data_IF_904030958419
#
_entry.id   IF_904030958419
#
_cell.length_a   1.000
_cell.length_b   1.000
_cell.length_c   1.000
_cell.angle_alpha   90.00
_cell.angle_beta   90.00
_cell.angle_gamma   90.00
#
_symmetry.space_group_name_H-M   'P 1'
#
loop_
_entity.id
_entity.type
_entity.pdbx_description
1 polymer ?
#
# COMPACT_ATOMS: atom_id res chain seq x y z
N UNK A 1 10.30 -37.12 45.06
CA UNK A 1 10.52 -35.46 44.64
C UNK A 1 10.47 -35.69 42.94
N UNK A 2 8.73 -35.00 43.02
CA UNK A 2 8.27 -35.37 41.24
C UNK A 2 8.91 -34.29 40.30
N UNK A 3 9.64 -34.88 39.22
CA UNK A 3 10.00 -33.44 38.14
C UNK A 3 8.95 -33.33 37.67
N UNK A 4 8.59 -32.09 37.73
CA UNK A 4 7.25 -31.57 37.22
C UNK A 4 7.91 -31.39 35.72
N UNK A 5 7.53 -31.87 34.65
CA UNK A 5 7.83 -32.03 33.22
C UNK A 5 6.70 -30.69 32.48
N UNK A 6 7.17 -29.95 31.48
CA UNK A 6 6.68 -28.85 31.54
C UNK A 6 6.50 -29.02 29.94
N UNK A 7 6.08 -29.97 29.34
CA UNK A 7 6.06 -30.30 27.88
C UNK A 7 4.90 -30.05 27.11
N UNK A 8 3.65 -29.83 27.71
CA UNK A 8 2.46 -30.01 26.80
C UNK A 8 1.36 -28.65 26.55
N UNK A 9 2.35 -27.28 26.89
CA UNK A 9 1.33 -26.49 26.34
C UNK A 9 1.68 -25.40 25.63
N UNK A 10 3.29 -25.83 24.96
CA UNK A 10 3.52 -25.19 23.46
C UNK A 10 3.35 -25.58 22.37
N UNK A 11 2.37 -26.59 22.04
CA UNK A 11 1.62 -27.25 20.96
C UNK A 11 0.70 -26.47 20.70
N UNK A 12 0.00 -26.39 21.79
CA UNK A 12 -1.58 -25.78 21.63
C UNK A 12 -1.12 -24.45 21.06
N UNK A 13 -0.30 -23.34 21.99
CA UNK A 13 -0.28 -21.96 21.68
C UNK A 13 0.11 -21.56 19.88
N UNK A 14 1.05 -22.88 19.71
CA UNK A 14 1.89 -22.70 18.06
C UNK A 14 0.25 -22.71 17.04
N UNK A 15 -0.05 -23.67 17.50
CA UNK A 15 -1.85 -24.21 16.50
C UNK A 15 -2.15 -22.59 16.42
N UNK A 16 -2.96 -22.24 17.68
CA UNK A 16 -3.64 -21.24 17.68
C UNK A 16 -3.03 -19.85 17.29
N UNK A 17 -1.77 -19.61 17.46
CA UNK A 17 -0.74 -18.30 16.67
C UNK A 17 -1.12 -18.78 15.07
N UNK A 18 -0.71 -19.88 14.25
CA UNK A 18 -0.76 -19.98 13.46
C UNK A 18 -2.40 -19.84 12.63
N UNK A 19 -3.69 -20.39 13.17
CA UNK A 19 -4.47 -19.68 12.67
C UNK A 19 -4.91 -18.74 12.58
N UNK A 20 -4.25 -18.13 13.80
CA UNK A 20 -4.45 -16.37 13.99
C UNK A 20 -3.94 -15.57 13.06
N UNK A 21 -2.65 -15.76 12.35
CA UNK A 21 -1.86 -15.78 11.20
C UNK A 21 -2.90 -15.67 10.10
N UNK A 22 -3.16 -17.00 9.72
CA UNK A 22 -3.60 -17.20 8.41
C UNK A 22 -5.10 -16.66 8.44
N UNK A 23 -6.19 -16.31 9.00
CA UNK A 23 -7.30 -15.83 9.36
C UNK A 23 -7.52 -14.39 8.94
N UNK A 24 -6.49 -14.08 9.83
CA UNK A 24 -5.96 -12.37 9.41
C UNK A 24 -5.33 -11.54 8.68
N UNK A 25 -4.56 -12.91 7.92
CA UNK A 25 -4.20 -12.50 6.13
C UNK A 25 -5.06 -12.28 5.17
N UNK A 26 -5.75 -13.15 5.76
CA UNK A 26 -7.15 -13.50 4.13
C UNK A 26 -8.06 -12.57 4.90
N UNK A 27 -8.33 -12.43 6.13
CA UNK A 27 -9.52 -10.95 6.55
C UNK A 27 -8.84 -9.61 6.07
N UNK A 28 -7.40 -9.38 5.93
CA UNK A 28 -6.32 -8.37 5.66
C UNK A 28 -6.49 -8.39 3.81
N UNK A 29 -6.11 -9.67 3.66
CA UNK A 29 -6.37 -9.56 1.47
C UNK A 29 -7.54 -9.39 1.07
N UNK A 30 -8.67 -9.45 1.65
CA UNK A 30 -10.41 -9.25 1.64
C UNK A 30 -10.29 -7.94 2.01
N UNK A 31 -10.22 -7.25 2.63
CA UNK A 31 -10.54 -5.86 3.23
C UNK A 31 -9.41 -4.83 2.35
N UNK A 32 -8.56 -5.08 1.60
CA UNK A 32 -7.66 -4.59 0.92
C UNK A 32 -8.02 -4.53 -0.73
N UNK A 33 -8.63 -5.81 -0.91
CA UNK A 33 -9.25 -5.78 -1.80
C UNK A 33 -10.77 -5.20 -2.56
N UNK A 34 -11.24 -5.30 -1.02
CA UNK A 34 -12.76 -4.28 -1.09
C UNK A 34 -12.00 -2.85 -1.18
N UNK A 35 -11.21 -2.73 -0.50
CA UNK A 35 -10.46 -0.68 -0.71
C UNK A 35 -10.36 -0.49 -1.78
N UNK A 36 -9.64 -1.24 -3.00
CA UNK A 36 -9.25 -0.87 -3.93
C UNK A 36 -9.99 -1.30 -5.20
N UNK A 37 -11.34 -1.40 -4.46
CA UNK A 37 -12.71 -1.69 -5.92
C UNK A 37 -12.31 -0.85 -6.82
N UNK A 38 -13.07 0.50 -6.39
CA UNK A 38 -13.04 1.92 -7.46
C UNK A 38 -11.73 1.81 -8.33
N UNK A 39 -10.25 0.95 -8.46
CA UNK A 39 -10.02 0.67 -9.23
C UNK A 39 -10.41 0.42 -10.66
N UNK A 40 -11.05 -0.60 -10.37
CA UNK A 40 -11.72 -1.02 -11.35
C UNK A 40 -13.10 -0.99 -11.95
N UNK A 41 -13.85 -0.71 -10.71
CA UNK A 41 -15.58 -0.19 -10.72
C UNK A 41 -15.65 0.94 -11.47
N UNK A 42 -14.65 1.82 -11.25
CA UNK A 42 -14.97 3.17 -11.08
C UNK A 42 -14.30 3.70 -13.08
N UNK A 43 -13.84 2.70 -13.27
CA UNK A 43 -13.91 2.49 -14.98
C UNK A 43 -15.46 2.60 -15.39
N UNK A 44 -16.37 1.64 -15.87
CA UNK A 44 -17.74 1.85 -16.38
C UNK A 44 -18.13 3.13 -15.47
N UNK A 45 -18.26 3.13 -14.10
CA UNK A 45 -19.04 4.78 -13.60
C UNK A 45 -18.35 5.81 -14.02
N UNK A 46 -16.95 6.04 -14.61
CA UNK A 46 -16.51 6.98 -15.30
C UNK A 46 -17.61 7.29 -16.57
N UNK A 47 -17.34 6.00 -16.95
CA UNK A 47 -18.18 6.20 -18.76
C UNK A 47 -19.54 6.60 -18.71
N UNK A 48 -20.45 6.11 -17.62
CA UNK A 48 -21.67 5.86 -16.93
C UNK A 48 -22.37 7.59 -17.03
N UNK A 49 -21.10 8.05 -15.74
CA UNK A 49 -21.65 9.95 -15.29
C UNK A 49 -20.76 10.80 -16.04
N UNK A 50 -19.82 10.68 -17.58
CA UNK A 50 -18.98 11.13 -17.67
C UNK A 50 -17.94 11.84 -16.65
N UNK A 51 -18.05 11.20 -16.32
CA UNK A 51 -16.39 12.00 -15.25
C UNK A 51 -15.51 12.53 -15.72
N UNK A 52 -14.54 13.67 -15.55
CA UNK A 52 -13.26 13.70 -15.77
C UNK A 52 -12.08 13.25 -15.27
N UNK A 53 -11.16 13.33 -15.57
CA UNK A 53 -10.11 12.64 -14.83
C UNK A 53 -9.51 12.50 -13.32
N UNK A 54 -10.04 14.19 -13.10
CA UNK A 54 -10.09 14.75 -11.56
C UNK A 54 -11.00 14.10 -10.63
N UNK A 55 -12.09 14.16 -10.96
CA UNK A 55 -13.75 13.31 -10.63
C UNK A 55 -13.23 12.19 -10.44
N UNK A 56 -12.63 10.90 -11.36
CA UNK A 56 -12.37 9.60 -11.22
C UNK A 56 -11.05 9.78 -10.34
N UNK A 57 -10.41 10.20 -10.00
CA UNK A 57 -8.94 10.35 -9.22
C UNK A 57 -9.39 10.55 -7.29
N UNK A 58 -10.87 11.61 -7.77
CA UNK A 58 -11.18 11.58 -6.07
C UNK A 58 -11.81 10.63 -5.85
N UNK A 59 -12.86 9.99 -6.77
CA UNK A 59 -13.44 8.85 -6.64
C UNK A 59 -12.83 7.29 -6.22
N UNK A 60 -11.81 7.09 -7.04
CA UNK A 60 -10.97 6.55 -6.37
C UNK A 60 -10.51 6.72 -5.67
N UNK A 61 -9.87 7.74 -4.64
CA UNK A 61 -9.52 7.89 -3.53
C UNK A 61 -9.91 8.48 -2.37
N UNK A 62 -11.51 8.20 -2.34
CA UNK A 62 -12.10 8.61 -1.17
C UNK A 62 -12.48 7.42 -0.39
N UNK A 63 -11.94 6.35 -0.83
CA UNK A 63 -12.32 5.06 0.16
C UNK A 63 -10.55 5.35 1.07
N UNK A 64 -9.49 5.85 0.22
CA UNK A 64 -8.33 5.58 0.84
C UNK A 64 -8.00 7.02 1.75
N UNK A 65 -8.92 8.34 1.73
CA UNK A 65 -9.02 8.99 2.94
C UNK A 65 -9.83 8.20 3.94
N UNK A 66 -10.67 8.02 4.29
CA UNK A 66 -11.26 7.09 5.30
C UNK A 66 -10.45 6.39 6.00
N UNK A 67 -9.98 5.31 4.97
CA UNK A 67 -8.86 4.29 5.44
C UNK A 67 -7.82 4.45 6.18
N UNK A 68 -7.54 6.00 5.49
CA UNK A 68 -5.91 6.62 6.28
C UNK A 68 -5.92 6.73 7.90
N UNK A 69 -7.44 8.09 7.94
CA UNK A 69 -7.61 8.62 8.75
C UNK A 69 -7.98 7.78 10.31
N UNK A 70 -8.79 6.45 9.97
CA UNK A 70 -9.74 5.45 11.21
C UNK A 70 -8.92 4.97 11.59
N UNK A 71 -7.49 4.64 10.64
CA UNK A 71 -6.21 3.32 11.72
C UNK A 71 -5.84 3.60 13.08
N UNK A 72 -5.34 5.21 13.18
CA UNK A 72 -5.96 5.69 14.80
C UNK A 72 -6.17 5.36 15.63
N UNK A 73 -7.68 5.60 15.27
CA UNK A 73 -9.04 5.21 16.36
C UNK A 73 -9.00 3.48 16.56
N UNK A 74 -8.65 2.82 15.11
CA UNK A 74 -8.55 1.29 15.44
C UNK A 74 -7.88 0.51 16.15
N UNK A 75 -6.29 1.35 15.75
CA UNK A 75 -5.35 0.75 16.94
C UNK A 75 -5.42 1.15 18.19
N UNK A 76 -5.99 2.01 18.35
CA UNK A 76 -6.11 2.24 20.14
C UNK A 76 -7.59 1.40 20.59
N UNK A 77 -8.52 0.68 19.53
CA UNK A 77 -9.91 0.19 19.93
C UNK A 77 -9.11 -1.65 20.07
N UNK A 78 -8.10 -1.80 19.33
CA UNK A 78 -7.56 -2.91 19.38
C UNK A 78 -6.83 -3.22 20.13
N UNK A 79 -5.97 -2.21 21.05
CA UNK A 79 -5.33 -2.02 22.06
C UNK A 79 -6.29 -2.28 23.25
N UNK A 80 -7.16 -1.56 23.77
CA UNK A 80 -8.59 -1.78 24.46
C UNK A 80 -9.74 -2.89 24.36
N UNK A 81 -9.77 -3.20 23.34
CA UNK A 81 -10.86 -4.24 23.10
C UNK A 81 -10.34 -5.37 22.38
N UNK A 82 -9.53 -5.77 21.87
CA UNK A 82 -8.62 -7.15 21.65
C UNK A 82 -8.88 -6.85 19.78
N UNK A 83 -7.69 -7.31 19.37
CA UNK A 83 -7.77 -7.22 17.69
C UNK A 83 -9.14 -8.07 17.26
N UNK A 84 -9.39 -9.52 18.00
CA UNK A 84 -10.54 -10.43 17.19
C UNK A 84 -11.62 -9.26 17.25
N UNK A 85 -12.26 -8.59 18.54
CA UNK A 85 -13.46 -8.28 18.42
C UNK A 85 -13.10 -6.81 17.27
N UNK A 86 -12.38 -6.07 17.29
CA UNK A 86 -12.11 -5.15 16.71
C UNK A 86 -12.28 -5.39 15.11
N UNK A 87 -11.46 -6.58 15.17
CA UNK A 87 -11.22 -6.77 13.25
C UNK A 87 -12.27 -7.40 12.67
N UNK A 88 -13.18 -8.05 13.38
CA UNK A 88 -14.98 -8.85 13.16
C UNK A 88 -15.89 -7.55 13.30
N UNK A 89 -15.71 -6.66 14.25
CA UNK A 89 -16.69 -5.32 13.99
C UNK A 89 -16.59 -4.78 12.59
N UNK A 90 -14.96 -4.25 12.64
CA UNK A 90 -14.80 -3.30 11.12
C UNK A 90 -15.33 -4.51 9.98
N UNK A 91 -15.03 -5.47 9.82
CA UNK A 91 -15.55 -6.08 8.44
C UNK A 91 -17.15 -5.95 8.63
N UNK A 92 -17.83 -6.01 9.64
CA UNK A 92 -19.62 -6.12 9.82
C UNK A 92 -19.81 -4.89 9.48
N UNK A 93 -18.94 -3.85 9.80
CA UNK A 93 -19.33 -2.28 9.74
C UNK A 93 -19.10 -2.02 7.96
N UNK A 94 -18.24 -2.68 6.95
CA UNK A 94 -18.07 -2.48 5.76
C UNK A 94 -19.05 -3.14 4.81
N UNK A 95 -19.50 -4.43 5.67
CA UNK A 95 -20.56 -5.10 4.59
C UNK A 95 -21.82 -4.51 3.87
N UNK A 96 -22.35 -3.54 5.00
CA UNK A 96 -23.48 -2.45 4.23
C UNK A 96 -23.46 -1.53 3.61
N UNK A 97 -22.19 -0.66 3.72
CA UNK A 97 -21.83 0.68 2.79
C UNK A 97 -21.21 -0.60 1.74
N UNK A 98 -21.23 -1.60 0.95
CA UNK A 98 -20.14 -1.95 0.26
C UNK A 98 -21.62 -2.80 -0.77
N UNK A 99 -22.40 -3.20 0.06
CA UNK A 99 -23.95 -3.62 -0.62
C UNK A 99 -24.42 -2.44 -0.70
N UNK A 100 -25.05 -1.10 -0.46
CA UNK A 100 -25.31 -0.30 -0.90
C UNK A 100 -24.43 0.80 -2.10
N UNK A 101 -23.38 0.17 -2.19
CA UNK A 101 -22.54 1.03 -3.49
C UNK A 101 -23.10 0.46 -4.66
N UNK A 102 -23.96 -0.74 -4.71
CA UNK A 102 -24.85 -0.99 -6.04
C UNK A 102 -25.52 -0.33 -6.47
N UNK A 103 -26.26 -0.07 -5.52
CA UNK A 103 -27.33 1.18 -5.68
C UNK A 103 -27.43 2.49 -5.99
N UNK A 104 -25.56 2.91 -6.26
CA UNK A 104 -25.46 4.48 -6.11
C UNK A 104 -25.82 4.75 -7.79
N UNK A 105 -26.03 5.79 -8.01
CA UNK A 105 -26.44 6.73 -9.26
C UNK A 105 -26.46 7.69 -9.29
N UNK A 106 -25.81 8.99 -8.31
CA UNK A 106 -25.27 9.76 -8.36
C UNK A 106 -24.02 10.07 -8.50
N UNK A 107 -22.87 10.72 -8.90
CA UNK A 107 -21.35 10.84 -8.21
C UNK A 107 -21.27 11.02 -6.62
N UNK A 108 -21.88 11.83 -6.21
CA UNK A 108 -21.99 12.18 -4.30
C UNK A 108 -22.33 11.03 -3.80
N UNK A 109 -23.41 10.02 -4.24
CA UNK A 109 -23.13 8.72 -3.44
C UNK A 109 -21.90 7.85 -3.64
N UNK A 110 -21.71 7.94 -4.50
CA UNK A 110 -20.27 7.06 -5.16
C UNK A 110 -19.01 7.91 -3.56
N UNK A 111 -19.43 8.72 -3.80
CA UNK A 111 -18.10 9.63 -2.88
C UNK A 111 -18.90 9.21 -0.87
N UNK A 112 -20.11 9.32 -0.77
CA UNK A 112 -20.58 9.34 0.42
C UNK A 112 -20.59 7.48 0.85
N UNK A 113 -20.66 7.15 0.14
CA UNK A 113 -20.50 5.49 0.99
C UNK A 113 -19.24 5.15 0.25
N UNK A 114 -18.57 5.53 -0.38
CA UNK A 114 -17.18 5.46 -0.52
C UNK A 114 -15.99 5.74 0.72
N UNK A 115 -16.58 6.81 1.52
CA UNK A 115 -15.80 6.87 3.13
C UNK A 115 -16.64 5.92 3.91
N UNK A 116 -17.69 5.38 4.03
CA UNK A 116 -17.96 4.32 4.81
C UNK A 116 -17.01 2.68 4.08
N UNK A 117 -17.21 2.73 2.68
CA UNK A 117 -16.03 1.55 2.24
C UNK A 117 -14.69 1.83 2.68
N UNK A 118 -14.39 2.91 3.19
CA UNK A 118 -13.02 3.31 3.24
C UNK A 118 -12.06 2.54 4.69
N UNK A 119 -13.33 2.35 5.40
CA UNK A 119 -13.03 1.69 6.85
C UNK A 119 -12.26 0.53 6.50
N UNK A 120 -12.54 -0.39 5.65
CA UNK A 120 -11.98 -1.21 5.28
C UNK A 120 -10.36 -1.36 5.15
N UNK A 121 -9.82 -0.46 4.80
CA UNK A 121 -8.12 0.59 5.03
C UNK A 121 -7.56 -0.14 6.23
N UNK A 122 -8.52 0.22 7.40
CA UNK A 122 -8.10 0.06 8.86
C UNK A 122 -7.67 -0.78 9.15
N UNK A 123 -7.99 -2.35 8.36
CA UNK A 123 -7.69 -3.30 8.25
C UNK A 123 -6.13 -3.78 8.78
N UNK A 124 -5.18 -3.21 8.78
CA UNK A 124 -4.18 -3.54 8.51
C UNK A 124 -3.09 -2.79 10.47
N UNK A 125 -4.14 -1.86 10.25
CA UNK A 125 -3.92 -1.51 12.12
C UNK A 125 -4.39 -1.82 13.41
N UNK A 126 -5.27 -2.83 12.97
CA UNK A 126 -6.02 -3.75 13.72
C UNK A 126 -5.19 -5.35 13.60
N UNK A 127 -4.79 -5.61 12.72
CA UNK A 127 -4.54 -7.17 12.33
C UNK A 127 -2.76 -7.03 12.92
N UNK A 128 -1.88 -6.01 12.74
CA UNK A 128 -0.39 -5.88 12.71
C UNK A 128 -0.70 -6.22 14.66
N UNK A 129 -1.08 -5.32 14.84
CA UNK A 129 -1.22 -5.83 16.68
C UNK A 129 -1.50 -6.93 16.98
N UNK A 130 -2.55 -7.15 16.49
CA UNK A 130 -3.53 -8.45 16.80
C UNK A 130 -2.58 -9.74 16.48
N UNK A 131 -1.90 -9.92 15.08
CA UNK A 131 -0.94 -10.93 15.17
C UNK A 131 0.58 -10.87 16.00
N UNK A 132 0.46 -9.45 15.65
CA UNK A 132 2.46 -9.50 16.82
C UNK A 132 2.27 -10.30 18.16
N UNK A 133 0.95 -9.99 18.97
CA UNK A 133 0.87 -10.31 20.17
C UNK A 133 0.89 -11.79 20.48
N UNK A 134 0.39 -12.80 18.87
CA UNK A 134 0.60 -14.16 19.01
C UNK A 134 1.94 -14.89 18.75
N UNK A 135 2.91 -14.19 18.60
CA UNK A 135 4.33 -14.58 17.95
C UNK A 135 5.56 -14.04 18.97
N UNK A 136 6.35 -14.62 19.90
CA UNK A 136 7.46 -14.30 20.24
C UNK A 136 8.08 -13.19 19.06
N UNK A 137 8.79 -12.62 20.25
CA UNK A 137 10.17 -11.12 19.03
C UNK A 137 10.51 -11.71 17.81
N UNK A 138 11.41 -12.90 18.20
CA UNK A 138 12.29 -13.27 17.19
C UNK A 138 11.84 -13.54 16.05
N UNK A 139 9.97 -14.09 15.94
CA UNK A 139 9.38 -14.65 15.01
C UNK A 139 8.28 -13.70 14.68
N UNK A 140 8.20 -12.61 14.71
CA UNK A 140 7.05 -11.54 15.00
C UNK A 140 7.53 -10.81 13.05
N UNK A 141 9.14 -10.69 12.72
CA UNK A 141 8.91 -10.27 11.53
C UNK A 141 8.44 -11.14 10.80
N UNK A 142 8.48 -12.33 10.44
CA UNK A 142 8.03 -13.26 9.50
C UNK A 142 6.61 -13.07 9.79
N UNK A 143 5.67 -13.35 10.80
CA UNK A 143 4.40 -12.94 11.03
C UNK A 143 4.02 -11.54 10.81
N UNK A 144 4.65 -10.32 10.98
CA UNK A 144 4.49 -9.58 9.75
C UNK A 144 4.75 -9.55 8.63
N UNK A 145 5.48 -10.36 8.02
CA UNK A 145 5.76 -10.17 6.53
C UNK A 145 4.67 -10.85 5.85
N UNK A 146 3.93 -12.09 6.52
CA UNK A 146 3.51 -12.88 5.72
C UNK A 146 1.90 -11.92 6.09
N UNK A 147 1.76 -11.79 7.29
CA UNK A 147 0.45 -10.55 7.26
C UNK A 147 0.06 -9.68 6.04
N UNK A 148 1.12 -8.76 5.87
CA UNK A 148 1.66 -8.00 5.01
C UNK A 148 1.44 -8.48 3.67
N UNK A 149 1.65 -9.68 3.09
CA UNK A 149 1.32 -10.11 2.22
C UNK A 149 -0.47 -9.75 2.29
N UNK A 150 -1.34 -9.99 2.44
CA UNK A 150 -2.36 -9.23 2.77
C UNK A 150 -2.90 -8.24 1.85
N UNK A 151 -2.08 -7.07 1.20
CA UNK A 151 -1.71 -6.19 0.35
C UNK A 151 -2.19 -6.60 -1.39
N UNK A 152 -1.91 -8.05 -1.44
CA UNK A 152 -1.99 -8.18 -2.90
C UNK A 152 -3.47 -8.52 -2.93
N UNK A 153 -4.36 -8.23 -2.30
CA UNK A 153 -5.86 -7.60 -1.97
C UNK A 153 -5.90 -6.79 -3.32
N UNK A 154 -4.89 -6.08 -3.84
CA UNK A 154 -5.31 -5.38 -4.93
C UNK A 154 -4.99 -5.93 -5.90
N UNK A 155 -4.10 -6.62 -6.07
CA UNK A 155 -4.26 -7.82 -7.36
C UNK A 155 -5.02 -9.02 -7.23
N UNK A 156 -5.86 -9.21 -6.08
CA UNK A 156 -6.93 -9.88 -6.30
C UNK A 156 -8.08 -8.96 -6.93
N UNK A 157 -8.45 -8.13 -6.60
CA UNK A 157 -9.86 -7.13 -6.93
C UNK A 157 -9.17 -6.73 -8.77
N UNK A 158 -8.01 -6.94 -9.37
CA UNK A 158 -7.67 -7.29 -10.54
C UNK A 158 -8.06 -8.50 -11.51
N UNK A 159 -7.97 -9.36 -10.82
CA UNK A 159 -8.59 -10.83 -11.18
C UNK A 159 -10.24 -10.80 -11.26
N UNK A 160 -10.75 -10.94 -10.11
CA UNK A 160 -11.87 -10.91 -9.84
C UNK A 160 -12.79 -9.84 -10.52
N UNK A 161 -12.43 -8.84 -10.29
CA UNK A 161 -13.33 -7.09 -10.50
C UNK A 161 -14.12 -7.10 -11.66
N UNK A 162 -12.71 -7.30 -12.93
CA UNK A 162 -13.05 -6.91 -14.16
C UNK A 162 -14.08 -8.37 -14.92
N UNK A 163 -13.60 -9.86 -14.44
CA UNK A 163 -14.44 -10.73 -15.32
C UNK A 163 -16.20 -10.77 -14.31
N UNK A 164 -16.30 -9.97 -13.45
CA UNK A 164 -17.72 -9.78 -12.85
C UNK A 164 -18.42 -8.36 -13.69
N UNK A 165 -17.75 -7.44 -13.87
CA UNK A 165 -17.98 -6.26 -14.87
C UNK A 165 -18.09 -6.65 -15.79
N UNK A 166 -17.49 -7.81 -16.32
CA UNK A 166 -17.82 -7.74 -17.89
C UNK A 166 -18.91 -8.87 -18.35
N UNK A 167 -18.87 -9.83 -16.98
CA UNK A 167 -20.31 -11.02 -17.09
C UNK A 167 -21.61 -10.24 -16.69
N UNK A 168 -21.43 -9.07 -15.68
CA UNK A 168 -22.78 -9.41 -14.96
C UNK A 168 -22.77 -7.70 -14.72
N UNK A 169 -22.13 -6.88 -15.67
CA UNK A 169 -21.88 -5.31 -14.81
C UNK A 169 -21.21 -5.20 -14.08
N UNK A 170 -21.24 -3.83 -13.44
CA UNK A 170 -20.30 -3.60 -12.17
C UNK A 170 -21.17 -3.30 -10.91
N UNK A 171 -22.10 -3.00 -11.18
CA UNK A 171 -22.83 -3.34 -9.79
C UNK A 171 -22.63 -4.96 -9.33
N UNK A 172 -22.61 -5.98 -9.60
CA UNK A 172 -22.42 -7.23 -9.25
C UNK A 172 -21.24 -7.01 -8.51
N UNK A 173 -20.50 -6.52 -8.67
CA UNK A 173 -18.72 -6.65 -7.86
C UNK A 173 -19.08 -6.37 -6.53
N UNK A 174 -19.98 -5.00 -5.87
CA UNK A 174 -19.99 -5.03 -4.80
C UNK A 174 -20.93 -5.84 -3.95
N UNK A 175 -21.84 -6.38 -4.44
CA UNK A 175 -22.51 -7.48 -3.84
C UNK A 175 -21.62 -8.71 -3.87
N UNK A 176 -21.13 -9.51 -4.49
CA UNK A 176 -20.16 -10.62 -4.47
C UNK A 176 -19.15 -10.09 -3.41
N UNK A 177 -18.58 -8.80 -3.22
CA UNK A 177 -17.73 -8.27 -2.58
C UNK A 177 -18.00 -8.37 -0.66
N UNK A 178 -19.36 -7.89 -0.89
CA UNK A 178 -19.65 -7.38 0.49
C UNK A 178 -20.34 -9.08 1.24
N UNK A 179 -20.78 -10.42 0.08
CA UNK A 179 -20.77 -11.96 0.72
C UNK A 179 -19.52 -12.17 0.86
N UNK A 180 -18.29 -12.19 0.06
CA UNK A 180 -17.15 -12.64 0.62
C UNK A 180 -16.72 -11.74 1.70
N UNK A 181 -16.97 -10.64 2.07
CA UNK A 181 -16.38 -9.81 3.31
C UNK A 181 -16.91 -10.54 4.39
N UNK A 182 -18.35 -11.14 4.26
CA UNK A 182 -19.46 -11.72 5.26
C UNK A 182 -19.11 -12.73 5.54
N UNK A 183 -18.55 -13.67 4.54
CA UNK A 183 -18.33 -15.25 4.69
C UNK A 183 -16.93 -15.12 5.10
N UNK A 184 -16.51 -13.83 4.97
CA UNK A 184 -14.54 -13.59 5.35
C UNK A 184 -14.78 -13.51 7.20
N UNK A 185 -15.73 -12.38 7.42
CA UNK A 185 -15.83 -12.43 8.65
C UNK A 185 -16.23 -13.72 9.80
N UNK A 186 -17.25 -14.13 9.36
CA UNK A 186 -17.82 -15.67 9.73
C UNK A 186 -16.77 -16.24 9.33
N UNK A 187 -15.85 -16.71 9.22
CA UNK A 187 -14.67 -17.65 8.99
C UNK A 187 -13.54 -17.04 9.98
N UNK A 188 -13.41 -15.77 10.43
CA UNK A 188 -12.25 -15.24 10.92
C UNK A 188 -13.31 -15.50 12.70
N UNK A 189 -14.40 -15.16 12.47
CA UNK A 189 -14.75 -15.29 13.96
C UNK A 189 -14.53 -16.73 15.06
N UNK A 190 -14.58 -17.82 13.57
CA UNK A 190 -14.22 -19.13 14.29
C UNK A 190 -13.04 -19.85 14.33
N UNK A 191 -12.28 -19.15 13.62
CA UNK A 191 -10.60 -19.71 13.39
C UNK A 191 -9.98 -18.44 14.09
N UNK A 192 -10.21 -17.39 14.76
CA UNK A 192 -9.60 -16.36 15.29
C UNK A 192 -9.66 -16.81 17.11
N UNK A 193 -8.64 -16.11 18.02
CA UNK A 193 -8.83 -16.39 19.29
C UNK A 193 -8.81 -15.34 19.79
N UNK A 194 -8.92 -14.88 20.62
CA UNK A 194 -9.09 -14.01 21.68
C UNK A 194 -7.44 -13.37 22.36
N UNK A 195 -7.38 -12.15 22.27
CA UNK A 195 -5.90 -11.64 22.88
C UNK A 195 -6.09 -11.17 24.11
N UNK A 196 -7.05 -11.39 24.97
CA UNK A 196 -7.52 -10.39 26.22
C UNK A 196 -6.23 -10.95 26.97
N UNK A 197 -5.35 -11.62 27.31
CA UNK A 197 -4.23 -11.66 28.15
C UNK A 197 -3.17 -11.01 27.86
N UNK A 198 -3.14 -10.34 26.27
CA UNK A 198 -1.97 -9.42 26.22
C UNK A 198 -2.12 -7.64 25.77
N UNK A 199 -3.58 -7.71 26.49
CA UNK A 199 -3.67 -6.41 25.68
C UNK A 199 -2.74 -5.12 26.50
N UNK A 200 -2.31 -4.12 26.00
CA UNK A 200 -1.65 -3.37 26.47
C UNK A 200 -2.47 -2.32 26.70
N UNK A 201 -2.79 -1.65 27.87
CA UNK A 201 -3.09 -0.36 27.66
C UNK A 201 -2.54 1.04 27.36
N UNK A 202 -2.57 1.10 25.67
CA UNK A 202 -1.89 2.25 25.32
C UNK A 202 -2.33 3.33 25.82
N UNK A 203 -1.87 4.56 26.31
CA UNK A 203 -2.20 5.79 26.57
C UNK A 203 -1.52 6.51 25.52
N UNK A 204 -1.60 5.97 24.49
CA UNK A 204 -1.44 6.22 22.91
C UNK A 204 -2.71 7.34 22.42
N UNK A 205 -2.69 8.82 22.45
CA UNK A 205 -3.58 9.40 21.97
C UNK A 205 -3.25 9.87 20.38
N UNK A 206 -4.06 10.42 19.68
CA UNK A 206 -4.26 10.96 18.21
C UNK A 206 -3.29 12.27 18.14
N UNK A 207 -3.50 12.76 19.80
CA UNK A 207 -2.13 14.23 19.75
C UNK A 207 -1.50 13.66 20.24
N UNK A 208 -0.65 13.03 20.76
CA UNK A 208 0.61 12.44 20.55
C UNK A 208 1.51 11.86 19.77
N UNK A 209 0.63 11.44 18.66
CA UNK A 209 0.77 10.75 17.36
C UNK A 209 1.32 12.56 16.59
N UNK A 210 0.54 13.54 16.84
CA UNK A 210 0.52 14.36 15.75
C UNK A 210 2.04 15.44 16.62
N UNK A 211 2.08 14.91 17.86
CA UNK A 211 3.51 15.91 18.14
C UNK A 211 4.60 15.29 17.64
N UNK A 212 4.47 13.83 16.98
CA UNK A 212 5.96 13.28 16.50
C UNK A 212 6.00 14.08 15.46
N UNK A 213 5.06 14.40 14.28
CA UNK A 213 5.63 15.35 13.35
C UNK A 213 6.52 16.38 13.63
N UNK A 214 6.90 16.56 14.87
CA UNK A 214 7.99 17.99 15.20
C UNK A 214 9.09 17.66 15.03
N UNK A 215 9.34 15.87 14.65
CA UNK A 215 11.04 15.11 14.49
C UNK A 215 11.15 15.07 13.09
N UNK A 216 12.30 15.89 13.02
CA UNK A 216 12.41 15.51 11.06
C UNK A 216 12.98 14.14 10.80
N UNK A 217 13.20 12.96 11.44
CA UNK A 217 12.96 11.61 10.96
C UNK A 217 11.89 11.49 10.44
N UNK A 218 11.48 11.78 11.52
CA UNK A 218 9.52 11.14 11.13
C UNK A 218 8.98 11.86 10.17
N UNK A 219 8.97 12.85 9.65
CA UNK A 219 8.99 13.81 8.75
C UNK A 219 9.46 12.62 7.50
N UNK A 220 10.84 12.83 7.48
CA UNK A 220 11.40 11.83 6.79
C UNK A 220 11.19 10.75 6.23
N UNK A 221 10.34 9.73 7.07
CA UNK A 221 9.83 8.69 7.14
C UNK A 221 8.50 8.59 6.53
N UNK A 222 7.39 9.50 6.95
CA UNK A 222 6.28 10.04 6.37
C UNK A 222 6.75 9.87 4.46
N UNK A 223 7.43 10.83 4.86
CA UNK A 223 7.98 11.32 2.54
C UNK A 223 8.26 9.49 2.35
N UNK A 224 9.07 9.54 2.45
CA UNK A 224 9.25 7.68 2.05
C UNK A 224 8.18 6.76 1.66
N UNK A 225 7.69 6.88 2.64
CA UNK A 225 6.24 5.84 2.82
C UNK A 225 5.18 6.47 2.25
N UNK A 226 5.00 7.66 2.08
CA UNK A 226 4.26 8.38 0.84
C UNK A 226 4.42 7.65 -0.20
N UNK A 227 5.68 7.26 -0.86
CA UNK A 227 5.91 7.40 -2.29
C UNK A 227 5.70 5.62 -2.41
N UNK A 228 6.24 4.90 -1.57
CA UNK A 228 6.35 3.22 -1.54
C UNK A 228 5.29 2.79 -1.20
N UNK A 229 4.17 3.34 -0.25
CA UNK A 229 2.83 2.98 0.15
C UNK A 229 1.76 3.62 -0.52
N UNK A 230 1.91 5.13 -0.36
CA UNK A 230 0.78 6.09 -1.10
C UNK A 230 1.32 5.50 -2.53
N UNK A 231 2.43 6.13 -3.26
CA UNK A 231 2.01 5.78 -4.62
C UNK A 231 1.73 4.41 -4.89
N UNK A 232 2.33 3.16 -4.47
CA UNK A 232 1.63 1.73 -4.50
C UNK A 232 0.34 2.21 -4.69
N UNK A 233 -0.68 2.28 -3.42
CA UNK A 233 -2.00 2.72 -3.51
C UNK A 233 -2.68 3.54 -4.70
N UNK A 234 -1.45 4.32 -4.71
CA UNK A 234 -2.44 5.39 -5.89
C UNK A 234 -2.35 4.92 -7.39
N UNK A 235 -1.06 3.92 -7.84
CA UNK A 235 -1.09 3.50 -8.81
C UNK A 235 -1.66 2.40 -8.88
N UNK A 236 -2.10 1.64 -8.06
CA UNK A 236 -2.76 0.49 -8.19
C UNK A 236 -4.15 0.76 -8.62
N UNK A 237 -4.67 1.88 -7.69
CA UNK A 237 -6.43 2.38 -8.48
C UNK A 237 -6.06 3.14 -9.74
N UNK A 238 -5.59 3.42 -10.14
CA UNK A 238 -4.90 4.37 -11.47
C UNK A 238 -4.53 3.54 -12.49
N UNK A 239 -4.05 2.56 -12.56
CA UNK A 239 -3.21 1.64 -13.93
C UNK A 239 -4.13 1.34 -14.56
N UNK A 240 -5.10 0.40 -14.20
CA UNK A 240 -6.29 -0.22 -14.94
C UNK A 240 -6.74 0.82 -15.88
N UNK A 241 -7.19 1.91 -15.61
CA UNK A 241 -7.87 3.24 -16.48
C UNK A 241 -6.52 3.67 -17.20
N UNK A 242 -5.26 3.36 -16.95
CA UNK A 242 -4.53 3.97 -17.57
C UNK A 242 -4.23 2.85 -18.87
N UNK A 243 -3.79 1.61 -18.68
CA UNK A 243 -3.82 0.61 -19.77
C UNK A 243 -4.81 0.69 -20.70
N UNK A 244 -5.39 1.19 -19.95
CA UNK A 244 -7.30 1.23 -20.94
C UNK A 244 -7.43 2.67 -21.80
N UNK A 245 -6.73 3.39 -21.17
CA UNK A 245 -7.34 4.82 -21.96
C UNK A 245 -6.00 4.78 -22.84
N UNK A 246 -4.43 4.49 -22.42
CA UNK A 246 -3.41 4.15 -23.25
C UNK A 246 -2.81 3.65 -24.42
N UNK A 247 -3.01 2.22 -24.12
CA UNK A 247 -2.86 1.16 -24.48
C UNK A 247 -4.32 0.40 -25.80
N UNK A 248 -5.22 1.52 -25.54
CA UNK A 248 -6.69 1.09 -25.74
C UNK A 248 -7.26 -0.44 -25.78
N UNK A 249 -6.85 -1.19 -24.00
CA UNK A 249 -6.91 -2.38 -23.99
C UNK A 249 -8.03 -2.86 -23.81
N UNK A 250 -8.91 -3.72 -23.29
CA UNK A 250 -9.70 -4.30 -22.72
C UNK A 250 -9.59 -4.49 -21.02
N UNK A 251 -10.10 -3.95 -20.52
CA UNK A 251 -10.62 -4.28 -19.14
C UNK A 251 -9.89 -5.52 -18.35
N UNK A 252 -10.20 -6.94 -18.63
CA UNK A 252 -9.53 -7.46 -18.34
C UNK A 252 -8.35 -7.74 -18.54
N UNK A 253 -7.71 -7.74 -19.66
CA UNK A 253 -6.59 -7.46 -20.17
C UNK A 253 -5.58 -6.39 -19.20
N UNK A 254 -5.92 -5.24 -19.30
CA UNK A 254 -5.57 -3.72 -18.50
C UNK A 254 -5.63 -4.32 -16.81
N UNK A 255 -6.42 -4.85 -16.20
CA UNK A 255 -6.00 -5.07 -15.14
C UNK A 255 -5.40 -6.34 -14.79
N UNK A 256 -5.38 -7.20 -15.96
CA UNK A 256 -4.24 -8.63 -15.61
C UNK A 256 -2.57 -7.78 -15.87
N UNK A 257 -2.31 -6.76 -16.41
CA UNK A 257 -1.38 -6.22 -16.86
C UNK A 257 -1.08 -5.33 -15.35
N UNK A 258 -2.18 -4.44 -15.18
CA UNK A 258 -1.90 -3.51 -13.61
C UNK A 258 -1.80 -4.87 -12.65
N UNK A 259 -1.70 -5.99 -12.82
CA UNK A 259 -1.48 -6.62 -11.33
C UNK A 259 -0.53 -7.32 -11.66
N UNK A 260 0.62 -7.07 -12.54
CA UNK A 260 2.21 -7.21 -12.94
C UNK A 260 2.53 -6.04 -11.50
N UNK A 261 2.00 -5.39 -11.34
CA UNK A 261 2.94 -3.86 -10.21
C UNK A 261 2.27 -4.53 -9.20
N UNK A 262 0.86 -4.56 -9.16
CA UNK A 262 0.40 -4.84 -7.85
C UNK A 262 0.77 -5.85 -6.71
N UNK A 263 0.57 -7.47 -7.77
CA UNK A 263 0.86 -8.92 -6.93
C UNK A 263 2.63 -8.67 -6.38
N UNK A 264 3.39 -8.24 -7.04
CA UNK A 264 4.73 -8.60 -6.33
C UNK A 264 5.01 -7.30 -5.07
N UNK A 265 4.07 -6.20 -5.56
CA UNK A 265 4.73 -5.83 -4.53
C UNK A 265 3.28 -5.66 -2.90
N UNK A 266 2.56 -5.98 -3.33
CA UNK A 266 1.68 -6.79 -2.31
C UNK A 266 2.63 -8.01 -1.81
N UNK A 267 3.14 -9.05 -2.42
CA UNK A 267 3.73 -10.32 -1.89
C UNK A 267 5.14 -10.29 -1.70
N UNK A 268 5.91 -9.63 -1.93
CA UNK A 268 7.45 -9.50 -1.83
C UNK A 268 7.74 -8.63 -0.81
N UNK A 269 6.99 -8.24 -0.15
CA UNK A 269 7.30 -7.18 1.32
C UNK A 269 8.03 -8.02 2.54
N UNK A 270 7.86 -9.23 2.80
CA UNK A 270 8.61 -9.93 3.86
C UNK A 270 10.17 -10.47 3.08
N UNK A 271 10.37 -10.60 1.82
CA UNK A 271 11.58 -10.40 0.49
C UNK A 271 12.12 -8.92 1.75
N UNK A 272 11.32 -8.14 1.12
CA UNK A 272 12.60 -6.70 1.63
C UNK A 272 12.65 -6.25 2.93
N UNK A 273 11.92 -6.84 4.03
CA UNK A 273 12.30 -7.21 5.57
C UNK A 273 13.62 -7.96 5.63
N UNK A 274 13.49 -8.87 5.25
CA UNK A 274 14.81 -9.71 5.51
C UNK A 274 15.90 -9.17 4.72
N UNK A 275 15.78 -8.11 3.36
CA UNK A 275 16.79 -7.32 2.92
C UNK A 275 17.03 -6.27 3.96
N UNK A 276 16.17 -5.69 4.20
CA UNK A 276 16.55 -4.49 5.40
C UNK A 276 17.16 -4.72 6.44
N UNK A 277 17.10 -6.21 7.29
CA UNK A 277 17.73 -6.72 8.51
C UNK A 277 19.58 -7.00 7.72
N UNK A 278 19.05 -7.61 6.81
CA UNK A 278 20.63 -8.11 6.31
C UNK A 278 21.76 -7.08 5.91
N UNK A 279 20.90 -5.60 4.80
CA UNK A 279 21.50 -4.90 4.57
C UNK A 279 21.50 -3.35 5.06
N UNK A 280 20.32 -3.39 6.12
CA UNK A 280 19.94 -2.13 6.49
C UNK A 280 18.98 -1.37 6.09
N UNK A 281 18.40 -0.46 6.84
CA UNK A 281 16.98 0.01 6.30
C UNK A 281 17.59 0.92 5.19
N UNK A 282 18.50 2.03 4.95
CA UNK A 282 18.91 3.17 4.62
C UNK A 282 19.52 2.77 3.75
N UNK A 283 20.37 0.99 3.12
CA UNK A 283 20.80 0.77 1.70
C UNK A 283 19.76 0.51 1.20
N UNK A 284 18.31 -0.34 1.98
CA UNK A 284 17.47 -0.89 1.21
C UNK A 284 16.89 -0.12 0.42
N UNK A 285 16.30 0.89 1.59
CA UNK A 285 15.98 2.65 0.80
C UNK A 285 16.42 3.04 -0.23
N UNK A 286 17.93 3.62 0.04
CA UNK A 286 18.32 4.37 -0.96
C UNK A 286 18.47 3.47 -2.63
N UNK A 287 18.34 1.99 -2.55
CA UNK A 287 18.20 1.71 -4.12
C UNK A 287 17.26 1.35 -4.33
N UNK A 288 16.18 1.29 -3.77
CA UNK A 288 14.70 1.29 -3.76
C UNK A 288 14.45 2.72 -4.50
N UNK A 289 14.50 3.99 -3.91
CA UNK A 289 14.41 5.27 -4.49
C UNK A 289 15.08 6.01 -5.41
N UNK A 290 16.26 4.71 -6.17
CA UNK A 290 16.77 5.12 -7.10
C UNK A 290 16.06 4.38 -8.24
N UNK A 291 15.91 2.78 -7.85
CA UNK A 291 15.31 1.85 -9.00
C UNK A 291 13.93 2.97 -9.39
N UNK A 292 13.27 3.23 -8.35
CA UNK A 292 12.60 3.95 -8.87
C UNK A 292 12.27 5.03 -9.49
N UNK A 293 13.23 5.92 -9.17
CA UNK A 293 13.52 6.80 -10.33
C UNK A 293 14.15 6.82 -11.58
N UNK A 294 14.68 5.94 -11.91
CA UNK A 294 15.13 4.92 -13.11
C UNK A 294 13.40 4.91 -14.10
N UNK A 295 12.75 4.40 -13.12
CA UNK A 295 11.61 3.49 -13.61
C UNK A 295 10.58 4.70 -13.86
N UNK A 296 10.23 5.22 -12.96
CA UNK A 296 9.49 6.40 -12.83
C UNK A 296 10.22 7.67 -14.51
N UNK A 297 11.23 7.60 -14.86
CA UNK A 297 11.67 8.70 -15.83
C UNK A 297 11.79 7.85 -17.22
N UNK A 298 11.39 6.85 -16.96
CA UNK A 298 10.98 6.07 -18.35
C UNK A 298 9.86 6.20 -18.45
N UNK A 299 9.04 5.42 -17.96
CA UNK A 299 7.51 5.47 -17.64
C UNK A 299 6.93 6.95 -18.31
N UNK A 300 7.41 8.02 -17.36
CA UNK A 300 7.20 9.38 -17.79
C UNK A 300 7.17 9.87 -19.17
N UNK A 301 7.67 9.51 -19.74
CA UNK A 301 7.96 9.57 -21.26
C UNK A 301 6.44 9.37 -22.12
N UNK A 302 5.80 10.22 -22.71
CA UNK A 302 4.50 9.92 -23.12
C UNK A 302 4.87 9.39 -24.66
N UNK A 303 3.90 8.77 -25.28
CA UNK A 303 3.68 8.45 -26.61
C UNK A 303 3.84 9.79 -27.70
N UNK A 304 4.84 10.11 -28.21
CA UNK A 304 5.34 11.33 -29.22
C UNK A 304 5.54 10.53 -30.05
N UNK A 305 5.12 11.18 -31.52
CA UNK A 305 5.19 11.19 -32.76
C UNK A 305 5.78 12.64 -33.45
N UNK A 306 7.00 12.59 -33.88
CA UNK A 306 7.66 13.47 -34.13
C UNK A 306 8.10 13.60 -35.72
N UNK A 307 8.42 14.52 -36.18
CA UNK A 307 8.52 14.68 -37.64
C UNK A 307 9.49 15.38 -37.98
N UNK A 308 10.74 14.65 -38.41
CA UNK A 308 12.41 15.04 -38.79
C UNK A 308 12.08 15.19 -40.28
N UNK A 309 12.43 16.58 -40.88
CA UNK A 309 12.88 16.21 -42.24
C UNK A 309 13.82 16.28 -42.82
N UNK A 310 14.11 15.57 -43.76
CA UNK A 310 15.01 14.77 -44.06
C UNK A 310 15.71 15.16 -45.73
N UNK A 311 16.70 15.07 -46.30
CA UNK A 311 16.84 14.95 -47.55
C UNK A 311 15.53 14.67 -48.41
N UNK A 312 15.51 13.45 -47.59
CA UNK A 312 14.21 12.62 -48.94
C UNK A 312 12.77 12.90 -48.62
N UNK A 313 12.54 14.01 -47.29
CA UNK A 313 11.35 14.90 -47.38
C UNK A 313 10.98 14.23 -45.94
N UNK A 314 9.75 14.81 -45.51
CA UNK A 314 9.71 14.68 -44.10
C UNK A 314 9.06 12.71 -43.83
N UNK A 315 9.60 12.68 -42.75
CA UNK A 315 9.99 11.41 -42.11
C UNK A 315 9.39 11.08 -40.38
N UNK A 316 8.25 10.61 -40.15
CA UNK A 316 7.46 10.63 -38.52
C UNK A 316 8.00 9.25 -37.69
N UNK A 317 8.68 9.58 -37.03
CA UNK A 317 9.02 8.75 -36.20
C UNK A 317 8.68 8.95 -34.68
N UNK A 318 8.20 7.74 -34.27
CA UNK A 318 7.64 7.03 -32.96
C UNK A 318 8.08 6.93 -31.58
N UNK A 319 8.47 7.84 -30.65
CA UNK A 319 9.04 7.22 -29.51
C UNK A 319 7.85 6.81 -28.46
N UNK A 320 7.84 5.82 -27.78
CA UNK A 320 7.07 5.50 -26.73
C UNK A 320 6.98 3.97 -25.98
N UNK A 321 6.72 3.55 -25.26
CA UNK A 321 7.02 2.71 -24.46
C UNK A 321 5.89 1.84 -25.11
N UNK A 322 6.20 0.21 -25.79
CA UNK A 322 5.37 -0.43 -25.95
C UNK A 322 4.98 -1.35 -24.54
N UNK A 323 3.32 -1.38 -24.27
CA UNK A 323 3.02 -2.07 -23.84
C UNK A 323 3.77 -3.49 -22.32
N UNK A 324 4.35 -3.84 -23.27
CA UNK A 324 5.61 -4.84 -22.23
C UNK A 324 6.53 -4.50 -21.74
N UNK A 325 7.27 -3.30 -22.55
CA UNK A 325 8.07 -2.65 -21.86
C UNK A 325 7.77 -1.58 -20.77
N UNK A 326 6.65 -1.12 -21.16
CA UNK A 326 5.70 -0.01 -19.83
C UNK A 326 5.44 -1.59 -18.96
N UNK A 327 4.89 -2.65 -18.93
CA UNK A 327 4.21 -3.61 -17.92
C UNK A 327 5.46 -4.13 -17.09
N UNK A 328 6.72 -4.08 -17.70
CA UNK A 328 7.94 -5.10 -17.11
C UNK A 328 8.79 -3.86 -16.26
N UNK A 329 8.52 -2.40 -16.36
CA UNK A 329 8.64 -1.58 -15.44
C UNK A 329 8.04 -1.13 -14.46
N UNK A 330 6.91 -1.31 -14.64
CA UNK A 330 5.92 -1.57 -13.41
C UNK A 330 5.91 -2.72 -12.68
N UNK A 331 6.05 -3.85 -13.57
CA UNK A 331 6.53 -5.05 -12.47
C UNK A 331 7.83 -4.62 -11.27
N UNK A 332 8.79 -3.94 -11.79
CA UNK A 332 10.03 -3.88 -11.29
C UNK A 332 9.74 -2.73 -10.35
N UNK A 333 8.95 -1.66 -10.83
CA UNK A 333 8.53 -0.94 -9.95
C UNK A 333 7.81 -1.66 -8.85
N UNK A 334 7.34 -2.27 -9.04
CA UNK A 334 5.98 -3.06 -7.83
C UNK A 334 7.18 -3.91 -6.60
N UNK A 335 7.91 -4.04 -7.40
CA UNK A 335 8.99 -5.20 -6.24
C UNK A 335 9.58 -4.15 -5.71
N UNK A 336 10.28 -3.05 -6.51
CA UNK A 336 11.20 -1.90 -5.32
C UNK A 336 10.37 -1.18 -4.48
N UNK A 337 8.98 -1.06 -4.65
CA UNK A 337 8.25 -0.54 -3.16
C UNK A 337 7.77 -1.83 -2.17
N UNK A 338 7.49 -2.87 -2.51
CA UNK A 338 7.36 -3.68 -1.60
C UNK A 338 8.44 -3.71 -0.88
N UNK A 339 9.81 -3.81 -1.14
CA UNK A 339 10.83 -3.68 -0.23
C UNK A 339 10.81 -2.83 0.32
N UNK A 340 11.01 -1.32 -0.29
CA UNK A 340 10.61 0.06 0.54
C UNK A 340 9.51 -0.07 1.56
N UNK A 341 8.19 -0.21 1.23
CA UNK A 341 7.22 -0.74 2.22
C UNK A 341 8.05 -0.69 3.60
N UNK A 342 8.94 -2.40 3.93
CA UNK A 342 9.43 -3.12 4.44
C UNK A 342 10.67 -1.70 5.43
N UNK A 343 11.62 -1.55 4.64
CA UNK A 343 12.88 -0.71 5.13
C UNK A 343 12.05 0.51 5.50
N UNK A 344 11.27 0.64 5.32
CA UNK A 344 10.66 2.42 6.08
C UNK A 344 10.86 1.89 7.46
N UNK A 345 9.98 0.77 7.36
CA UNK A 345 9.40 0.47 8.85
C UNK A 345 10.44 -0.41 9.83
N UNK A 346 11.83 -0.75 9.38
CA UNK A 346 13.14 -1.34 9.43
C UNK A 346 13.47 0.02 10.00
N UNK A 347 13.42 1.48 9.51
CA UNK A 347 14.01 2.33 10.22
C UNK A 347 13.10 2.86 11.53
N UNK A 348 11.59 2.83 11.21
CA UNK A 348 11.20 2.96 12.39
C UNK A 348 11.78 2.18 13.72
N UNK A 349 11.77 0.95 13.50
CA UNK A 349 12.50 0.09 14.69
C UNK A 349 13.53 0.40 15.22
N UNK A 350 14.38 0.53 14.13
CA UNK A 350 16.22 0.83 14.43
C UNK A 350 15.23 2.38 15.19
N UNK A 351 15.36 3.08 15.06
CA UNK A 351 15.29 4.47 15.88
C UNK A 351 14.26 4.91 16.68
N UNK A 352 13.51 4.22 16.40
CA UNK A 352 12.37 4.35 17.68
C UNK A 352 12.01 3.28 18.57
N UNK A 353 12.60 1.90 18.42
CA UNK A 353 11.80 0.84 19.14
C UNK A 353 10.97 0.76 20.45
N UNK A 354 11.21 1.83 21.66
CA UNK A 354 10.48 2.09 22.97
C UNK A 354 8.93 2.94 22.39
N UNK A 355 8.46 3.34 21.24
CA UNK A 355 7.57 4.42 20.12
C UNK A 355 6.93 3.77 19.41
N UNK A 356 7.82 2.78 18.53
CA UNK A 356 7.17 2.20 17.60
C UNK A 356 5.43 2.32 17.44
N UNK A 357 4.75 1.90 17.76
CA UNK A 357 3.43 2.13 18.00
C UNK A 357 3.27 3.62 17.64
N UNK A 358 3.52 4.90 17.88
CA UNK A 358 3.21 5.83 17.88
C UNK A 358 3.75 6.58 16.38
N UNK A 359 4.87 5.76 16.03
CA UNK A 359 5.41 6.57 15.23
C UNK A 359 4.98 5.96 13.77
N UNK A 360 4.86 4.53 14.42
CA UNK A 360 4.26 3.86 12.65
C UNK A 360 2.69 3.91 12.46
N UNK A 361 2.01 4.78 13.12
CA UNK A 361 0.77 5.19 13.23
C UNK A 361 0.87 6.38 12.33
N UNK A 362 1.58 7.16 12.80
CA UNK A 362 1.77 8.56 11.90
C UNK A 362 2.29 8.43 10.19
N UNK A 363 2.84 7.65 10.40
CA UNK A 363 3.81 7.02 8.84
C UNK A 363 3.07 6.51 8.53
N UNK A 364 2.18 5.55 8.68
CA UNK A 364 1.32 4.70 8.16
C UNK A 364 -0.20 5.38 7.62
N UNK A 365 -0.34 6.52 8.26
CA UNK A 365 -1.32 7.95 8.09
C UNK A 365 -1.26 8.76 7.24
N UNK A 366 0.11 9.27 7.31
CA UNK A 366 0.97 9.62 5.98
C UNK A 366 0.70 9.00 4.64
N UNK A 367 1.33 8.17 4.44
CA UNK A 367 1.67 6.94 3.15
C UNK A 367 0.16 6.66 3.07
N UNK A 368 -1.02 6.73 3.80
CA UNK A 368 -2.53 6.56 3.24
C UNK A 368 -2.42 8.47 2.65
N UNK A 369 -2.30 9.39 3.09
CA UNK A 369 -2.57 10.07 2.61
C UNK A 369 -2.61 10.52 1.34
N UNK A 370 -1.30 9.90 1.04
CA UNK A 370 0.09 10.08 0.15
C UNK A 370 -0.93 9.20 -0.96
N UNK A 371 -1.54 8.28 -0.76
CA UNK A 371 -2.29 7.37 -1.48
C UNK A 371 -3.63 8.09 -1.89
N UNK A 372 -4.19 8.43 -1.00
CA UNK A 372 -5.99 9.61 -1.21
C UNK A 372 -5.10 10.72 -2.54
N UNK A 373 -4.23 11.91 -2.03
CA UNK A 373 -3.97 12.59 -2.64
C UNK A 373 -3.75 12.83 -4.27
N UNK A 374 -2.59 11.23 -4.31
CA UNK A 374 -1.82 11.46 -5.38
C UNK A 374 -2.89 11.04 -6.72
N UNK A 375 -3.80 10.18 -6.90
CA UNK A 375 -4.90 9.93 -7.44
C UNK A 375 -5.55 11.07 -8.35
N UNK A 376 -5.98 11.91 -7.20
CA UNK A 376 -6.98 13.10 -7.27
C UNK A 376 -5.69 14.10 -8.45
N UNK A 377 -4.60 14.66 -7.79
CA UNK A 377 -3.77 15.03 -8.66
C UNK A 377 -3.09 14.19 -10.01
N UNK A 378 -2.90 13.26 -10.00
CA UNK A 378 -2.94 12.47 -11.70
C UNK A 378 -4.19 12.91 -12.46
N UNK A 379 -5.54 12.64 -11.96
CA UNK A 379 -6.49 13.32 -12.59
C UNK A 379 -6.32 14.71 -12.85
N UNK A 380 -6.10 15.75 -12.05
CA UNK A 380 -5.83 16.93 -12.41
C UNK A 380 -4.84 17.43 -13.66
N UNK A 381 -3.79 16.87 -12.95
CA UNK A 381 -2.26 16.92 -14.46
C UNK A 381 -2.73 16.53 -15.00
N UNK A 382 -3.83 15.26 -15.62
CA UNK A 382 -4.09 14.62 -16.92
C UNK A 382 -5.36 15.54 -17.81
N UNK A 383 -6.32 15.82 -16.89
CA UNK A 383 -6.97 17.52 -17.13
C UNK A 383 -6.87 18.84 -17.75
N UNK A 384 -5.49 18.96 -17.10
CA UNK A 384 -4.38 20.21 -17.85
C UNK A 384 -3.55 20.07 -18.94
N UNK A 385 -2.99 18.88 -18.87
CA UNK A 385 -2.03 18.83 -19.50
C UNK A 385 -2.97 17.39 -21.07
N UNK A 386 -3.18 17.28 -20.92
CA UNK A 386 -3.87 15.72 -21.92
C UNK A 386 -2.80 14.77 -21.97
N UNK A 387 -1.70 14.79 -20.55
CA UNK A 387 -0.69 13.87 -21.28
C UNK A 387 -0.95 12.81 -20.08
N UNK A 388 -1.41 11.14 -20.40
CA UNK A 388 -1.62 10.66 -19.44
C UNK A 388 -0.16 10.05 -18.51
N UNK A 389 0.84 9.89 -18.91
CA UNK A 389 1.87 9.94 -18.42
C UNK A 389 2.65 10.88 -17.46
N UNK A 390 1.37 12.44 -17.32
CA UNK A 390 1.65 12.72 -16.29
C UNK A 390 1.78 12.01 -14.94
N UNK A 391 0.77 11.43 -14.80
CA UNK A 391 1.10 11.06 -13.73
C UNK A 391 2.81 10.56 -12.87
N UNK A 392 3.03 9.63 -14.24
CA UNK A 392 4.16 9.22 -13.56
C UNK A 392 5.13 10.52 -13.62
N UNK A 393 5.02 11.65 -14.53
CA UNK A 393 5.73 13.03 -14.18
C UNK A 393 6.10 13.12 -13.18
N UNK A 394 4.59 13.06 -12.00
CA UNK A 394 4.57 13.80 -10.96
C UNK A 394 5.39 12.93 -9.71
N UNK A 395 5.20 11.63 -9.96
CA UNK A 395 5.83 10.44 -8.78
C UNK A 395 7.17 10.29 -9.54
N UNK A 396 7.89 11.04 -10.90
CA UNK A 396 9.01 11.08 -10.51
C UNK A 396 10.16 12.39 -10.12
N UNK A 397 8.89 13.48 -9.73
CA UNK A 397 9.55 14.51 -8.95
C UNK A 397 9.51 14.53 -7.20
N UNK A 398 8.29 13.64 -6.93
CA UNK A 398 8.33 13.41 -5.82
C UNK A 398 9.40 12.19 -5.15
N UNK A 399 9.51 11.50 -6.35
CA UNK A 399 11.16 10.92 -5.19
C UNK A 399 12.42 11.59 -5.71
N UNK A 400 12.38 12.54 -6.70
CA UNK A 400 13.55 13.47 -6.43
C UNK A 400 13.83 14.32 -5.32
N UNK A 401 12.49 14.44 -4.52
CA UNK A 401 13.07 15.46 -3.48
C UNK A 401 12.97 14.45 -1.99
N UNK A 402 12.61 12.54 -2.12
CA UNK A 402 13.15 11.94 -1.25
C UNK A 402 14.54 11.43 -1.45
N UNK A 403 15.22 11.60 -2.67
CA UNK A 403 16.50 11.01 -2.72
C UNK A 403 17.78 12.59 -2.74
N UNK A 404 17.03 13.54 -2.91
CA UNK A 404 17.46 14.73 -2.43
C UNK A 404 17.27 14.99 -0.88
N UNK A 405 16.46 14.71 -0.02
CA UNK A 405 16.56 14.69 1.26
C UNK A 405 17.42 13.38 2.18
N UNK A 406 17.44 12.33 1.55
CA UNK A 406 17.91 11.64 1.97
C UNK A 406 19.54 11.76 1.81
N UNK A 407 20.15 12.41 0.76
CA UNK A 407 21.55 12.98 0.29
C UNK A 407 22.30 13.49 1.43
N UNK A 408 21.20 14.71 1.77
CA UNK A 408 21.18 15.60 2.44
C UNK A 408 21.50 15.34 3.88
N UNK A 409 20.69 14.44 4.52
CA UNK A 409 20.66 14.23 6.06
C UNK A 409 21.16 12.93 6.48
N UNK A 410 21.44 12.04 5.40
CA UNK A 410 22.31 10.72 5.52
C UNK A 410 23.49 10.38 5.02
N UNK A 411 23.27 10.58 3.43
CA UNK A 411 24.82 10.16 2.68
C UNK A 411 25.69 11.26 3.05
N UNK A 412 25.61 12.70 2.90
CA UNK A 412 26.35 13.54 3.25
C UNK A 412 27.12 13.68 4.44
N UNK A 413 26.04 13.42 5.65
CA UNK A 413 26.83 13.45 6.97
C UNK A 413 27.54 12.31 7.33
N UNK A 414 27.11 11.04 6.65
CA UNK A 414 28.27 10.00 6.68
C UNK A 414 29.53 10.36 6.35
N UNK A 415 29.69 10.98 4.98
CA UNK A 415 31.05 11.56 4.12
C UNK A 415 31.97 12.67 4.92
N UNK A 416 31.01 13.31 5.73
CA UNK A 416 31.25 14.28 6.52
C UNK A 416 32.38 13.61 7.37
N UNK A 417 31.26 12.93 8.48
CA UNK A 417 32.12 11.93 10.01
C UNK A 417 33.39 10.69 9.25
N UNK A 418 33.31 10.57 8.51
CA UNK A 418 34.11 9.43 7.27
C UNK A 418 35.70 10.32 7.21
N UNK A 419 35.32 11.72 6.65
CA UNK A 419 36.53 12.12 6.19
C UNK A 419 37.23 12.97 8.14
N UNK A 420 36.26 12.83 8.87
CA UNK A 420 36.90 13.67 10.18
C UNK A 420 37.55 12.41 11.42
N UNK A 421 36.93 11.19 10.87
CA UNK A 421 37.76 10.20 11.73
C UNK A 421 38.51 8.90 11.24
N UNK A 422 39.74 8.81 11.06
CA UNK A 422 40.66 8.45 10.21
C UNK A 422 40.20 6.65 11.11
N UNK A 423 39.36 5.93 10.90
CA UNK A 423 39.70 4.41 11.52
C UNK A 423 38.33 4.36 11.56
N UNK A 424 37.04 5.10 11.58
CA UNK A 424 35.79 4.80 11.79
C UNK A 424 35.57 3.51 11.37
N UNK A 425 34.91 2.44 12.04
CA UNK A 425 34.50 1.22 11.56
C UNK A 425 33.35 1.21 10.27
N UNK A 426 32.79 2.57 9.72
CA UNK A 426 31.78 2.88 9.16
C UNK A 426 32.65 3.30 7.54
N UNK A 427 33.79 3.00 7.80
CA UNK A 427 34.32 3.61 6.30
C UNK A 427 34.48 2.55 5.79
N UNK A 428 34.50 0.46 6.08
CA UNK A 428 34.71 -0.65 5.76
C UNK A 428 33.14 -0.95 4.70
N UNK A 429 32.02 -0.08 5.22
CA UNK A 429 30.43 -0.84 4.58
C UNK A 429 30.74 -0.51 3.05
N UNK A 430 31.09 0.64 2.55
CA UNK A 430 31.25 1.31 1.58
C UNK A 430 31.72 0.82 0.57
N UNK A 431 32.89 -0.08 0.57
CA UNK A 431 33.75 -1.11 0.34
C UNK A 431 34.00 -2.31 -0.23
N UNK A 432 32.81 -2.58 0.06
CA UNK A 432 32.50 -4.09 -0.49
C UNK A 432 30.77 -4.27 -0.65
#
# INVERSE_FOLDING_TARGET
MSANNPTTTSGSNSGKALSVLIVSTLAFTVCFMVWMMFGVIGIPIKKQLGLNATEFGLLTATPVLTGSLIRVPLGIWTDKYGGRIVFFALMLACVIPIWMMSYATAYWHFLAIGLFVGLAGGSFSVGTPYVARWFPKQRQGFAMGVFGAGNSGAAVNKFVAPALVVAFGWTMVPHVYAAVLLGTAILFWFFSHSDDKHLVVSNASFMSQLKALKDPKVLKYCQYYSIVFGGYVALSLWMVQYYVGEYGLDIRVAALLAACFSLPGGVLRAIGGWMSDKFGAHSVTWWVMWVSWICLFLLSYPQTDFTVMTVNGAKTFHIGLNVYAFTGLMFILGIAWAFGKASVFKYISDDYGQNIGTISGIVGLAGGLGGFILPIMFGALMDLTGVRSSAFMLMYAVVWVSLIWMYWTEVRKTQVMGNEAPGSPFSRSFQR
#
